data_IF_028186841367
#
_entry.id   IF_028186841367
#
_cell.length_a   1.000
_cell.length_b   1.000
_cell.length_c   1.000
_cell.angle_alpha   90.00
_cell.angle_beta   90.00
_cell.angle_gamma   90.00
#
_symmetry.space_group_name_H-M   'P 1'
#
loop_
_entity.id
_entity.type
_entity.pdbx_description
1 polymer ?
#
# COMPACT_ATOMS: atom_id res chain seq x y z
N UNK A 1 9.00 18.35 25.74
CA UNK A 1 9.53 16.71 24.53
C UNK A 1 8.17 16.94 23.93
N UNK A 2 6.87 16.97 24.51
CA UNK A 2 5.52 17.11 23.50
C UNK A 2 5.44 18.04 22.51
N UNK A 3 5.81 19.14 23.63
CA UNK A 3 5.66 20.25 22.18
C UNK A 3 6.84 20.31 20.97
N UNK A 4 7.69 19.92 21.55
CA UNK A 4 9.16 19.62 20.83
C UNK A 4 8.74 18.29 19.90
N UNK A 5 8.08 17.22 19.49
CA UNK A 5 7.60 16.78 19.04
C UNK A 5 6.22 16.68 18.07
N UNK A 6 5.75 17.29 18.94
CA UNK A 6 4.52 18.60 17.75
C UNK A 6 4.95 19.48 16.54
N UNK A 7 6.26 20.08 16.61
CA UNK A 7 6.79 20.58 15.82
C UNK A 7 7.84 20.27 14.93
N UNK A 8 8.18 18.94 15.88
CA UNK A 8 8.95 17.89 14.36
C UNK A 8 8.11 17.25 13.39
N UNK A 9 7.04 16.93 14.03
CA UNK A 9 5.79 16.77 13.18
C UNK A 9 5.02 17.26 12.12
N UNK A 10 4.97 18.48 12.39
CA UNK A 10 4.88 19.74 11.40
C UNK A 10 5.67 20.49 10.63
N UNK A 11 6.91 20.72 11.02
CA UNK A 11 8.25 20.37 10.18
C UNK A 11 8.49 19.12 9.00
N UNK A 12 8.25 17.72 9.45
CA UNK A 12 8.48 16.95 8.61
C UNK A 12 7.64 17.19 8.18
N UNK A 13 6.18 17.43 7.89
CA UNK A 13 5.00 17.34 6.99
C UNK A 13 5.37 18.31 6.21
N UNK A 14 5.66 19.51 6.24
CA UNK A 14 6.38 20.40 5.62
C UNK A 14 7.10 20.40 4.36
N UNK A 15 8.61 19.27 4.92
CA UNK A 15 9.69 18.83 4.34
C UNK A 15 9.20 17.77 3.34
N UNK A 16 8.32 16.69 4.13
CA UNK A 16 7.69 16.10 3.26
C UNK A 16 6.99 16.74 1.71
N UNK A 17 5.94 17.48 2.09
CA UNK A 17 5.31 18.52 1.22
C UNK A 17 6.01 19.25 -0.04
N UNK A 18 7.20 19.37 0.39
CA UNK A 18 8.71 20.27 -0.74
C UNK A 18 8.98 19.33 -1.44
N UNK A 19 9.39 18.27 -0.97
CA UNK A 19 10.16 17.04 -1.33
C UNK A 19 9.45 16.27 -2.26
N UNK A 20 8.11 16.32 -2.25
CA UNK A 20 7.04 16.26 -3.57
C UNK A 20 6.55 16.86 -4.63
N UNK A 21 6.53 17.98 -3.95
CA UNK A 21 6.60 19.28 -5.14
C UNK A 21 7.78 19.11 -6.20
N UNK A 22 9.27 19.12 -5.42
CA UNK A 22 10.16 18.77 -6.40
C UNK A 22 10.35 18.15 -7.01
N UNK A 23 9.43 16.42 -6.29
CA UNK A 23 9.78 15.01 -7.16
C UNK A 23 8.70 15.26 -8.45
N UNK A 24 7.52 16.05 -8.62
CA UNK A 24 6.85 16.27 -9.90
C UNK A 24 7.43 16.80 -10.78
N UNK A 25 8.21 18.07 -10.39
CA UNK A 25 8.80 19.01 -11.14
C UNK A 25 10.15 18.46 -11.74
N UNK A 26 10.71 17.23 -11.31
CA UNK A 26 11.65 16.66 -12.06
C UNK A 26 10.95 15.44 -12.81
N UNK A 27 10.08 15.05 -12.16
CA UNK A 27 8.91 13.75 -13.34
C UNK A 27 8.76 14.24 -14.58
N UNK A 28 8.32 15.76 -14.59
CA UNK A 28 7.87 16.37 -15.97
C UNK A 28 9.09 16.75 -16.68
N UNK A 29 10.21 17.45 -15.99
CA UNK A 29 11.29 17.91 -16.21
C UNK A 29 12.14 16.33 -17.44
N UNK A 30 11.41 15.24 -16.73
CA UNK A 30 12.10 13.98 -17.67
C UNK A 30 11.54 13.38 -18.58
N UNK A 31 10.11 14.15 -18.24
CA UNK A 31 9.00 13.50 -19.21
C UNK A 31 8.94 14.29 -20.51
N UNK A 32 9.33 15.92 -20.51
CA UNK A 32 9.92 16.54 -21.68
C UNK A 32 11.40 16.26 -22.16
N UNK A 33 12.04 15.80 -21.33
CA UNK A 33 13.72 15.43 -22.26
C UNK A 33 14.08 14.02 -22.71
N UNK A 34 13.21 13.28 -21.94
CA UNK A 34 13.46 11.67 -22.04
C UNK A 34 12.62 10.90 -22.60
N UNK A 35 11.46 11.40 -22.10
CA UNK A 35 10.13 10.94 -22.55
C UNK A 35 9.58 10.08 -21.36
N UNK A 36 7.86 10.05 -21.26
CA UNK A 36 7.14 9.34 -20.28
C UNK A 36 7.71 8.59 -19.66
N UNK A 37 8.10 7.21 -19.96
CA UNK A 37 8.10 6.17 -19.55
C UNK A 37 9.51 5.76 -19.90
N UNK A 38 10.48 6.59 -19.85
CA UNK A 38 11.98 6.15 -20.13
C UNK A 38 12.72 6.44 -18.61
N UNK A 39 14.48 6.20 -18.33
CA UNK A 39 14.90 5.84 -17.90
C UNK A 39 15.46 7.37 -17.69
N UNK A 40 15.32 8.32 -16.63
CA UNK A 40 16.53 9.61 -17.01
C UNK A 40 17.54 9.86 -16.02
N UNK A 41 18.82 10.27 -16.55
CA UNK A 41 19.50 10.79 -15.39
C UNK A 41 20.41 12.57 -15.60
N UNK A 42 20.19 12.76 -14.88
CA UNK A 42 21.00 14.06 -14.72
C UNK A 42 21.92 13.65 -13.76
N UNK A 43 23.56 14.57 -13.66
CA UNK A 43 23.95 14.80 -12.90
C UNK A 43 24.81 16.49 -12.81
N UNK A 44 24.45 17.06 -11.51
CA UNK A 44 24.45 18.53 -11.22
C UNK A 44 25.36 18.42 -9.84
N UNK A 45 26.55 19.51 -10.08
CA UNK A 45 27.20 19.69 -8.19
C UNK A 45 27.28 18.69 -7.37
N UNK A 46 28.11 17.31 -7.99
CA UNK A 46 28.47 16.23 -7.64
C UNK A 46 27.01 15.00 -7.11
N UNK A 47 25.75 15.97 -7.26
CA UNK A 47 24.49 14.86 -7.11
C UNK A 47 24.27 14.58 -8.33
N UNK A 48 23.33 13.09 -8.32
CA UNK A 48 23.21 12.01 -9.21
C UNK A 48 21.54 11.92 -9.08
N UNK A 49 20.66 12.38 -9.80
CA UNK A 49 19.52 12.40 -9.93
C UNK A 49 19.01 11.45 -11.13
N UNK A 50 18.49 10.51 -10.83
CA UNK A 50 18.03 9.75 -11.18
C UNK A 50 16.55 8.99 -11.27
N UNK A 51 15.57 8.91 -12.31
CA UNK A 51 14.52 8.91 -12.69
C UNK A 51 14.43 7.21 -12.82
N UNK A 52 13.70 6.04 -11.78
CA UNK A 52 13.42 5.09 -12.13
C UNK A 52 12.28 4.21 -12.62
N UNK A 53 12.14 3.87 -13.77
CA UNK A 53 10.90 3.10 -14.23
C UNK A 53 10.84 1.78 -13.72
N UNK A 54 10.00 1.37 -13.30
CA UNK A 54 9.49 -0.10 -12.98
C UNK A 54 8.27 -0.49 -13.75
N UNK A 55 8.53 -1.12 -14.82
CA UNK A 55 6.81 -2.07 -15.42
C UNK A 55 6.16 -2.95 -14.80
N UNK A 56 5.45 -2.94 -14.42
CA UNK A 56 4.38 -4.08 -13.36
C UNK A 56 2.95 -4.44 -14.15
N UNK A 57 3.97 -5.74 -14.69
CA UNK A 57 2.13 -6.32 -15.90
C UNK A 57 1.52 -7.09 -14.47
N UNK A 58 0.05 -7.02 -14.30
CA UNK A 58 -0.47 -7.68 -13.63
C UNK A 58 -1.51 -8.03 -14.72
N UNK A 59 -2.44 -9.56 -14.99
CA UNK A 59 -3.29 -9.70 -14.93
C UNK A 59 -4.75 -9.15 -14.36
N UNK A 60 -5.62 -8.60 -15.08
CA UNK A 60 -6.68 -8.35 -14.38
C UNK A 60 -7.69 -8.97 -13.69
N UNK A 61 -7.91 -9.02 -12.51
CA UNK A 61 -8.12 -10.85 -11.98
C UNK A 61 -9.70 -11.63 -12.50
N UNK A 62 -10.73 -10.33 -12.62
CA UNK A 62 -12.15 -10.74 -12.93
C UNK A 62 -11.75 -11.50 -14.88
N UNK A 63 -12.14 -10.49 -15.41
CA UNK A 63 -11.84 -11.00 -16.97
C UNK A 63 -10.99 -12.14 -17.24
N UNK A 64 -9.39 -12.27 -16.36
CA UNK A 64 -8.44 -13.11 -16.32
C UNK A 64 -9.09 -14.95 -15.86
N UNK A 65 -9.34 -14.84 -14.38
CA UNK A 65 -10.58 -15.76 -14.57
C UNK A 65 -11.50 -16.36 -15.34
N UNK A 66 -12.33 -15.42 -15.46
CA UNK A 66 -13.80 -15.62 -16.52
C UNK A 66 -12.62 -16.37 -18.19
N UNK A 67 -11.63 -15.85 -18.42
CA UNK A 67 -10.96 -16.80 -19.85
C UNK A 67 -10.90 -17.78 -19.24
N UNK A 68 -10.17 -18.01 -18.05
CA UNK A 68 -9.32 -19.36 -17.72
C UNK A 68 -10.78 -20.07 -17.04
N UNK A 69 -11.93 -20.26 -16.91
CA UNK A 69 -13.09 -20.58 -16.82
C UNK A 69 -13.22 -21.35 -18.23
N UNK A 70 -13.65 -20.52 -18.98
CA UNK A 70 -13.89 -20.63 -20.05
C UNK A 70 -12.95 -21.61 -20.94
N UNK A 71 -11.78 -21.16 -20.43
CA UNK A 71 -10.52 -22.10 -21.60
C UNK A 71 -10.52 -23.64 -20.21
N UNK A 72 -11.59 -24.17 -19.34
CA UNK A 72 -11.53 -25.06 -18.73
C UNK A 72 -9.85 -25.42 -17.79
N UNK A 73 -9.10 -24.20 -17.15
CA UNK A 73 -8.18 -24.03 -16.84
C UNK A 73 -7.84 -24.19 -15.42
N UNK A 74 -8.57 -24.63 -15.31
CA UNK A 74 -8.95 -24.19 -13.57
C UNK A 74 -7.23 -24.10 -12.22
N UNK A 75 -6.41 -24.71 -13.20
CA UNK A 75 -5.10 -24.91 -12.20
C UNK A 75 -4.12 -23.22 -12.33
N UNK A 76 -4.63 -22.43 -13.14
CA UNK A 76 -4.20 -21.51 -13.23
C UNK A 76 -4.89 -20.51 -12.32
N UNK A 77 -5.61 -21.04 -11.70
CA UNK A 77 -6.88 -20.28 -10.64
C UNK A 77 -6.49 -20.01 -9.41
N UNK A 78 -6.19 -19.60 -8.55
CA UNK A 78 -5.96 -19.56 -7.15
C UNK A 78 -7.19 -19.85 -6.24
N UNK A 79 -7.34 -20.66 -5.45
CA UNK A 79 -8.94 -20.83 -4.66
C UNK A 79 -8.23 -20.41 -3.47
N UNK A 80 -8.03 -19.07 -3.31
CA UNK A 80 -8.23 -19.18 -1.29
C UNK A 80 -9.14 -19.36 -0.17
N UNK A 81 -8.88 -20.27 0.94
CA UNK A 81 -9.69 -20.68 1.79
C UNK A 81 -9.57 -19.62 3.18
N UNK A 82 -9.85 -18.51 3.33
CA UNK A 82 -9.28 -17.34 4.02
C UNK A 82 -10.71 -17.32 4.85
N UNK A 83 -10.82 -17.33 5.88
CA UNK A 83 -11.64 -16.80 7.20
C UNK A 83 -12.54 -15.76 6.78
N UNK A 84 -13.63 -15.36 7.13
CA UNK A 84 -14.79 -14.47 7.03
C UNK A 84 -14.48 -13.75 7.99
N UNK A 85 -14.25 -12.77 8.57
CA UNK A 85 -13.99 -12.48 9.79
C UNK A 85 -15.00 -11.83 9.62
N UNK A 86 -16.21 -10.72 8.89
CA UNK A 86 -17.27 -10.44 9.12
C UNK A 86 -18.36 -11.84 9.50
N UNK A 87 -18.36 -12.32 8.67
CA UNK A 87 -19.48 -13.81 8.71
C UNK A 87 -19.32 -14.50 10.50
N UNK A 88 -17.78 -14.29 10.48
CA UNK A 88 -17.32 -15.31 12.03
C UNK A 88 -17.84 -14.52 13.20
N UNK A 89 -17.61 -13.31 13.37
CA UNK A 89 -17.92 -12.18 14.13
C UNK A 89 -19.64 -12.48 14.58
N UNK A 90 -20.24 -11.75 13.14
CA UNK A 90 -21.82 -12.05 13.27
C UNK A 90 -22.18 -13.44 13.97
N UNK A 91 -21.86 -14.09 13.60
CA UNK A 91 -22.53 -15.78 13.92
C UNK A 91 -21.90 -15.88 15.59
N UNK A 92 -21.19 -15.21 16.37
CA UNK A 92 -20.79 -15.00 17.16
C UNK A 92 -21.80 -13.85 18.37
N UNK A 93 -21.96 -12.75 17.64
CA UNK A 93 -22.85 -12.22 18.17
C UNK A 93 -24.25 -12.79 17.84
N UNK A 94 -24.45 -13.73 17.18
CA UNK A 94 -25.95 -14.07 17.06
C UNK A 94 -26.06 -15.28 17.89
N UNK A 95 -25.06 -15.49 18.85
CA UNK A 95 -25.45 -17.34 19.01
C UNK A 95 -25.26 -18.27 18.13
N UNK A 96 -24.86 -18.15 17.21
CA UNK A 96 -25.01 -19.03 16.29
C UNK A 96 -23.71 -19.92 16.11
N UNK A 97 -22.33 -19.57 16.74
CA UNK A 97 -21.32 -19.67 16.91
C UNK A 97 -20.57 -19.21 18.51
N UNK A 98 -19.81 -20.41 19.19
CA UNK A 98 -18.97 -20.08 20.85
C UNK A 98 -18.14 -19.10 20.20
N UNK A 99 -17.55 -18.42 21.16
CA UNK A 99 -16.14 -18.16 21.20
C UNK A 99 -15.43 -19.01 21.36
N UNK A 100 -15.64 -19.74 22.66
CA UNK A 100 -15.10 -21.36 22.84
C UNK A 100 -14.56 -22.30 22.10
N UNK A 101 -15.66 -22.52 20.66
CA UNK A 101 -15.03 -23.10 19.31
C UNK A 101 -14.03 -22.43 18.44
N UNK A 102 -13.85 -21.55 18.85
CA UNK A 102 -12.81 -20.80 18.19
C UNK A 102 -11.17 -20.29 18.77
N UNK A 103 -11.24 -20.63 20.31
CA UNK A 103 -10.38 -20.61 21.08
C UNK A 103 -8.36 -21.51 20.40
N UNK A 104 -7.86 -20.79 20.62
CA UNK A 104 -6.37 -20.46 20.36
C UNK A 104 -6.52 -20.12 18.40
N UNK A 105 -7.77 -20.03 18.06
CA UNK A 105 -7.57 -19.71 16.39
C UNK A 105 -7.25 -18.46 16.32
N UNK A 106 -7.51 -17.33 17.30
CA UNK A 106 -6.92 -15.75 17.15
C UNK A 106 -5.70 -15.29 18.05
N UNK A 107 -4.97 -14.79 16.28
CA UNK A 107 -3.12 -14.41 16.57
C UNK A 107 -4.51 -12.58 17.03
N UNK A 108 -3.58 -12.44 18.32
CA UNK A 108 -3.80 -10.86 19.04
C UNK A 108 -2.18 -10.30 19.13
N UNK A 109 -2.20 -9.01 17.81
CA UNK A 109 -1.21 -8.35 18.03
C UNK A 109 -1.48 -7.14 18.26
N UNK A 110 -0.64 -6.49 19.26
CA UNK A 110 -0.62 -5.12 20.23
C UNK A 110 0.58 -4.46 19.12
N UNK A 111 0.01 -3.66 17.88
CA UNK A 111 0.85 -2.53 17.23
C UNK A 111 0.87 -1.22 18.22
N UNK A 112 1.55 -0.64 18.56
CA UNK A 112 1.75 1.12 19.43
C UNK A 112 1.89 2.02 18.51
N UNK A 113 1.01 3.03 18.88
CA UNK A 113 0.96 4.28 17.76
C UNK A 113 0.69 5.33 18.48
N UNK A 114 1.87 5.80 18.58
CA UNK A 114 1.75 7.87 19.21
C UNK A 114 0.81 8.57 18.16
N UNK A 115 -0.17 9.24 18.90
CA UNK A 115 -0.84 10.20 18.31
C UNK A 115 -0.93 11.65 19.17
N UNK A 116 -0.72 12.66 18.60
CA UNK A 116 -0.81 13.96 19.24
C UNK A 116 -2.11 14.73 18.88
N UNK A 117 -3.04 15.51 19.26
CA UNK A 117 -3.99 16.59 19.24
C UNK A 117 -3.58 18.04 19.50
N UNK A 118 -3.82 19.12 19.13
CA UNK A 118 -4.60 20.27 20.24
C UNK A 118 -6.26 19.75 21.05
N UNK A 119 -6.04 20.33 21.77
CA UNK A 119 -6.95 20.73 22.60
C UNK A 119 -7.62 22.23 22.97
#
# INVERSE_FOLDING_TARGET
MIARYHCLMKEKKTIEDEMNALKEVFHHFFDKHTGVNQKGELIENGLKLQRQIRKTEKYLPEPTVKKLEELRMSELIEVKKIPDEQKISASIKLGLLNEEDLAGCKMINYSKAIAIKEV
#
